data_IF_078315419783
#
_entry.id   IF_078315419783
#
_cell.length_a   1.000
_cell.length_b   1.000
_cell.length_c   1.000
_cell.angle_alpha   90.00
_cell.angle_beta   90.00
_cell.angle_gamma   90.00
#
_symmetry.space_group_name_H-M   'P 1'
#
loop_
_entity.id
_entity.type
_entity.pdbx_description
1 polymer ?
#
# COMPACT_ATOMS: atom_id res chain seq x y z
N UNK A 1 -24.99 19.39 10.44
CA UNK A 1 -24.81 20.50 11.34
C UNK A 1 -24.38 21.76 10.03
N UNK A 2 -25.83 23.16 10.52
CA UNK A 2 -25.26 24.34 9.07
C UNK A 2 -24.76 25.08 10.31
N UNK A 3 -23.56 25.82 9.54
CA UNK A 3 -24.09 27.53 9.87
C UNK A 3 -24.70 28.43 8.45
N UNK A 4 -25.33 28.97 9.05
CA UNK A 4 -25.64 30.45 9.09
C UNK A 4 -25.51 31.32 8.06
N UNK A 5 -25.73 31.81 6.90
CA UNK A 5 -25.89 33.01 5.97
C UNK A 5 -25.63 34.09 6.80
N UNK A 6 -24.86 34.71 6.38
CA UNK A 6 -24.14 36.51 6.52
C UNK A 6 -24.63 36.30 4.76
N UNK A 7 -25.93 37.30 4.96
CA UNK A 7 -25.72 38.44 4.16
C UNK A 7 -25.42 39.91 4.01
N UNK A 8 -24.36 40.16 3.58
CA UNK A 8 -23.68 41.62 3.18
C UNK A 8 -24.22 42.57 2.32
N UNK A 9 -24.98 43.26 2.31
CA UNK A 9 -25.40 44.31 0.73
C UNK A 9 -24.11 44.91 0.45
N UNK A 10 -24.16 45.58 -0.65
CA UNK A 10 -23.01 46.41 -1.28
C UNK A 10 -24.07 47.67 -1.26
N UNK A 11 -23.42 48.88 -0.70
CA UNK A 11 -23.31 50.12 -0.74
C UNK A 11 -22.10 50.57 -1.57
N UNK A 12 -22.66 51.15 -3.05
CA UNK A 12 -22.52 52.09 -3.80
C UNK A 12 -22.43 53.73 -3.15
N UNK A 13 -21.43 54.21 -2.64
CA UNK A 13 -22.00 55.42 -2.75
C UNK A 13 -20.42 56.55 -3.51
N UNK A 14 -20.35 55.98 -4.67
CA UNK A 14 -19.08 57.24 -5.12
C UNK A 14 -19.52 58.85 -4.60
N UNK A 15 -18.83 59.51 -3.84
CA UNK A 15 -18.95 60.91 -3.48
C UNK A 15 -17.70 61.46 -4.49
N UNK A 16 -17.88 61.61 -5.30
CA UNK A 16 -16.90 62.75 -6.12
C UNK A 16 -17.34 64.12 -6.68
N UNK A 17 -17.06 64.78 -6.84
CA UNK A 17 -17.24 66.37 -7.43
C UNK A 17 -18.32 67.14 -7.31
N UNK A 18 -18.26 68.37 -6.66
CA UNK A 18 -18.36 69.55 -7.22
C UNK A 18 -17.70 70.55 -6.07
N UNK A 19 -17.07 70.87 -6.00
CA UNK A 19 -16.61 72.09 -5.28
C UNK A 19 -16.18 73.20 -6.22
N UNK A 20 -16.66 73.89 -6.48
CA UNK A 20 -16.90 75.41 -7.99
C UNK A 20 -16.53 76.46 -6.61
N UNK A 21 -15.18 76.42 -6.70
CA UNK A 21 -14.38 77.62 -6.28
C UNK A 21 -14.15 78.84 -7.46
N UNK A 22 -15.12 79.52 -7.30
CA UNK A 22 -15.10 80.81 -8.01
C UNK A 22 -14.10 81.66 -7.79
N UNK A 23 -12.76 81.80 -8.43
CA UNK A 23 -11.79 82.33 -7.76
C UNK A 23 -12.39 83.33 -8.84
N UNK A 24 -12.77 85.19 -8.08
CA UNK A 24 -12.74 85.99 -8.64
C UNK A 24 -11.15 86.69 -8.54
N UNK A 25 -11.16 86.56 -9.92
CA UNK A 25 -10.12 87.69 -10.72
C UNK A 25 -10.11 89.46 -9.89
N UNK A 26 -9.47 89.49 -9.25
CA UNK A 26 -9.08 91.05 -8.75
C UNK A 26 -8.55 91.58 -9.52
N UNK A 27 -9.06 92.40 -10.42
CA UNK A 27 -8.56 93.04 -11.47
C UNK A 27 -7.78 94.31 -11.05
N UNK A 28 -6.21 94.33 -10.82
CA UNK A 28 -5.55 95.54 -10.66
C UNK A 28 -5.59 96.77 -11.77
N UNK A 29 -6.41 97.41 -11.69
CA UNK A 29 -6.44 98.26 -12.78
C UNK A 29 -5.65 99.44 -11.99
N UNK A 30 -4.49 99.61 -13.09
CA UNK A 30 -3.53 100.83 -12.96
C UNK A 30 -4.20 101.98 -13.62
N UNK A 31 -4.98 102.70 -12.97
CA UNK A 31 -4.65 104.65 -13.45
C UNK A 31 -3.95 105.01 -13.02
N UNK A 32 -3.47 105.48 -13.58
CA UNK A 32 -2.81 106.82 -13.51
C UNK A 32 -3.02 108.03 -14.47
N UNK A 33 -2.59 109.03 -13.95
CA UNK A 33 -2.89 110.11 -14.44
C UNK A 33 -4.40 111.16 -14.18
N UNK A 34 -4.21 112.27 -13.48
CA UNK A 34 -3.31 113.49 -13.84
C UNK A 34 -3.27 114.43 -12.10
N UNK A 35 -2.03 115.13 -12.08
CA UNK A 35 -2.03 115.80 -11.67
C UNK A 35 -2.81 117.46 -11.84
N UNK A 36 -3.74 117.92 -10.76
CA UNK A 36 -3.80 119.39 -10.59
C UNK A 36 -3.21 119.45 -9.30
N UNK A 37 -2.01 120.83 -9.00
CA UNK A 37 -1.94 121.53 -8.01
C UNK A 37 -2.78 122.34 -7.39
N UNK A 38 -2.90 122.79 -5.81
CA UNK A 38 -3.39 123.67 -5.42
C UNK A 38 -2.60 123.23 -3.80
N UNK A 39 -1.40 122.94 -3.77
CA UNK A 39 -0.49 124.23 -2.24
C UNK A 39 -1.20 125.47 -2.37
N UNK A 40 -1.34 126.13 -1.25
CA UNK A 40 -0.92 126.22 0.75
C UNK A 40 -1.90 127.25 1.40
N UNK A 41 -1.85 126.72 2.67
CA UNK A 41 -1.99 127.99 3.65
C UNK A 41 -1.90 127.47 4.72
N UNK A 42 -0.92 127.67 5.89
CA UNK A 42 -0.26 127.52 6.67
C UNK A 42 -1.08 127.21 7.87
N UNK A 43 -0.20 126.28 8.90
CA UNK A 43 -0.56 126.34 10.13
C UNK A 43 -0.93 125.11 11.26
N UNK A 44 0.01 124.20 11.24
CA UNK A 44 -0.11 123.19 12.05
C UNK A 44 1.23 121.99 12.32
N UNK A 45 2.41 122.83 12.76
CA UNK A 45 3.73 122.58 12.90
C UNK A 45 3.65 121.21 13.38
N UNK A 46 2.58 120.47 14.38
CA UNK A 46 2.43 119.03 15.32
C UNK A 46 2.01 117.53 14.98
N UNK A 47 1.58 118.26 13.43
CA UNK A 47 0.64 116.76 12.84
C UNK A 47 1.44 116.16 12.04
N UNK A 48 2.20 117.02 11.32
CA UNK A 48 2.47 116.50 9.73
C UNK A 48 3.77 115.45 10.31
N UNK A 49 4.37 115.32 10.85
CA UNK A 49 5.35 114.59 11.53
C UNK A 49 5.17 113.07 11.93
N UNK A 50 4.05 113.06 13.07
CA UNK A 50 3.07 112.07 13.47
C UNK A 50 2.53 111.50 12.26
N UNK A 51 2.14 112.29 11.50
CA UNK A 51 0.97 111.83 9.75
C UNK A 51 2.15 110.72 9.20
N UNK A 52 3.71 111.35 8.71
CA UNK A 52 5.02 110.82 7.95
C UNK A 52 5.15 109.12 8.94
N UNK A 53 5.34 109.21 10.25
CA UNK A 53 5.64 107.78 10.68
C UNK A 53 4.88 107.21 11.02
N UNK A 54 3.31 107.60 11.16
CA UNK A 54 2.30 106.58 10.86
C UNK A 54 2.35 106.35 9.15
N UNK A 55 2.51 107.00 8.53
CA UNK A 55 2.67 106.25 7.07
C UNK A 55 3.46 105.19 6.93
N UNK A 56 4.75 105.60 7.17
CA UNK A 56 5.64 104.56 7.66
C UNK A 56 5.87 103.13 8.07
N UNK A 57 4.99 103.44 9.05
CA UNK A 57 4.84 102.37 9.65
C UNK A 57 3.43 101.43 9.65
N UNK A 58 2.64 101.94 8.87
CA UNK A 58 1.66 101.12 8.08
C UNK A 58 2.33 100.57 6.88
N UNK A 59 3.34 101.53 6.05
CA UNK A 59 3.58 100.71 4.53
C UNK A 59 4.82 99.24 5.24
N UNK A 60 5.38 99.52 6.17
CA UNK A 60 6.64 98.35 7.27
C UNK A 60 5.78 96.89 6.89
N UNK A 61 4.14 97.38 7.75
CA UNK A 61 3.30 96.35 8.12
C UNK A 61 2.42 95.48 7.06
N UNK A 62 2.55 96.89 5.78
CA UNK A 62 1.71 96.16 4.34
C UNK A 62 2.89 95.22 4.09
N UNK A 63 4.13 95.92 4.23
CA UNK A 63 5.25 94.61 3.47
C UNK A 63 5.57 93.66 4.05
N UNK A 64 5.38 93.69 5.80
CA UNK A 64 5.41 92.28 6.65
C UNK A 64 4.37 91.54 5.94
N UNK A 65 2.77 91.67 5.94
CA UNK A 65 1.86 91.03 5.53
C UNK A 65 1.84 90.11 4.05
N UNK A 66 2.87 90.99 2.99
CA UNK A 66 2.80 90.73 1.84
C UNK A 66 4.18 89.44 2.40
N UNK A 67 5.26 89.59 2.79
CA UNK A 67 6.15 88.39 3.14
C UNK A 67 5.47 87.25 3.24
N UNK A 68 4.53 87.28 4.76
CA UNK A 68 4.09 86.34 5.21
C UNK A 68 2.79 85.72 4.16
N UNK A 69 2.34 86.54 3.23
CA UNK A 69 1.66 85.60 2.44
C UNK A 69 2.27 85.49 1.25
N UNK A 70 3.65 85.29 0.85
CA UNK A 70 4.39 84.69 0.25
C UNK A 70 4.66 82.91 1.22
N UNK A 71 5.55 83.80 2.32
CA UNK A 71 5.86 82.88 3.00
C UNK A 71 4.12 81.76 3.27
N UNK A 72 3.49 82.27 3.23
CA UNK A 72 2.12 80.92 3.47
C UNK A 72 2.27 80.00 2.30
N UNK A 73 1.74 81.02 0.66
CA UNK A 73 1.61 80.31 -0.33
C UNK A 73 2.55 79.84 -0.35
N UNK A 74 4.29 79.58 -0.11
CA UNK A 74 5.11 78.65 -0.31
C UNK A 74 5.27 77.37 0.89
N UNK A 75 4.83 77.55 2.03
CA UNK A 75 4.21 76.71 2.42
C UNK A 75 3.09 75.77 2.04
N UNK A 76 2.26 76.29 1.62
CA UNK A 76 0.92 75.53 1.19
C UNK A 76 1.26 74.79 -0.12
N UNK A 77 2.34 75.61 -1.36
CA UNK A 77 2.75 74.64 -2.09
C UNK A 77 3.51 73.47 -1.48
N UNK A 78 4.59 73.74 -0.52
CA UNK A 78 4.85 72.24 -0.10
C UNK A 78 4.27 71.28 0.41
N UNK A 79 3.15 71.42 1.03
CA UNK A 79 2.35 70.98 1.55
C UNK A 79 1.42 70.44 0.82
N UNK A 80 0.74 70.94 -0.44
CA UNK A 80 -0.03 70.20 -1.92
C UNK A 80 1.20 69.05 -2.52
N UNK A 81 2.33 69.70 -2.66
CA UNK A 81 3.66 68.32 -3.21
C UNK A 81 3.90 67.22 -2.58
N UNK A 82 3.76 67.26 -0.85
CA UNK A 82 4.08 66.08 -0.43
C UNK A 82 2.60 65.50 -0.47
N UNK A 83 1.44 66.10 -0.10
CA UNK A 83 0.19 65.39 -0.18
C UNK A 83 0.14 64.44 -1.80
N UNK A 84 0.65 65.19 -2.82
CA UNK A 84 0.34 64.57 -4.07
C UNK A 84 1.72 63.30 -4.30
N UNK A 85 2.90 63.58 -3.74
CA UNK A 85 3.82 62.54 -3.52
C UNK A 85 3.39 61.09 -2.61
N UNK A 86 3.13 61.38 -1.17
CA UNK A 86 1.78 60.75 -0.37
C UNK A 86 0.83 59.69 -1.17
N UNK A 87 -0.18 60.09 -1.74
CA UNK A 87 -1.13 60.05 -2.72
C UNK A 87 -0.84 58.83 -3.49
N UNK A 88 0.60 59.49 -4.45
CA UNK A 88 0.88 58.41 -5.23
C UNK A 88 1.90 56.97 -4.56
N UNK A 89 2.55 57.81 -3.19
CA UNK A 89 2.87 56.40 -2.68
C UNK A 89 1.82 55.60 -1.99
N UNK A 90 0.60 55.67 -1.73
CA UNK A 90 -0.69 54.97 -1.42
C UNK A 90 -0.85 54.31 -2.74
N UNK A 91 -1.37 54.70 -3.62
CA UNK A 91 -1.46 54.02 -4.92
C UNK A 91 -0.09 53.05 -5.23
N UNK A 92 0.83 53.39 -5.53
CA UNK A 92 1.93 52.19 -5.71
C UNK A 92 1.86 51.12 -4.12
N UNK A 93 1.51 51.37 -3.51
CA UNK A 93 1.48 50.24 -2.45
C UNK A 93 0.19 49.64 -2.53
N UNK A 94 -1.03 49.66 -2.57
CA UNK A 94 -2.31 49.42 -3.27
C UNK A 94 -1.93 48.77 -3.86
N UNK A 95 -1.47 48.67 -5.15
CA UNK A 95 -1.06 48.31 -6.04
C UNK A 95 -0.34 46.79 -5.80
N UNK A 96 0.75 47.11 -5.66
CA UNK A 96 1.67 46.01 -5.14
C UNK A 96 0.58 45.07 -3.91
N UNK A 97 0.07 45.50 -3.25
CA UNK A 97 -0.90 44.81 -2.26
C UNK A 97 -1.65 43.98 -3.26
N UNK A 98 -2.38 44.40 -4.10
CA UNK A 98 -3.22 44.09 -4.75
C UNK A 98 -2.40 42.59 -6.30
N UNK A 99 -1.71 42.97 -6.46
CA UNK A 99 -0.50 41.77 -6.75
C UNK A 99 -0.01 40.49 -5.92
N UNK A 100 -0.02 41.47 -4.99
CA UNK A 100 0.79 40.02 -3.83
C UNK A 100 -0.90 38.98 -3.51
N UNK A 101 -1.94 39.94 -3.42
CA UNK A 101 -2.74 39.29 -3.30
C UNK A 101 -3.17 38.27 -4.10
N UNK A 102 -3.51 38.70 -5.60
CA UNK A 102 -3.36 37.73 -6.74
C UNK A 102 -2.91 36.55 -6.95
N UNK A 103 -1.16 36.82 -6.29
CA UNK A 103 -0.45 35.88 -6.38
C UNK A 103 -0.53 34.59 -5.42
N UNK A 104 -0.93 35.12 -4.16
CA UNK A 104 -1.74 34.37 -3.48
C UNK A 104 -2.54 33.54 -3.76
N UNK A 105 -3.38 34.03 -4.16
CA UNK A 105 -4.98 33.32 -4.86
C UNK A 105 -4.44 32.00 -5.53
N UNK A 106 -3.17 33.02 -6.80
CA UNK A 106 -2.92 31.49 -7.94
C UNK A 106 -2.00 30.50 -7.15
N UNK A 107 -1.36 30.54 -6.05
CA UNK A 107 -0.96 29.87 -5.38
C UNK A 107 -1.72 28.97 -4.70
N UNK A 108 -2.24 29.21 -3.96
CA UNK A 108 -3.04 28.69 -3.33
C UNK A 108 -4.20 27.57 -4.19
N UNK A 109 -4.70 28.03 -5.79
CA UNK A 109 -5.70 26.94 -6.52
C UNK A 109 -4.86 26.22 -6.97
N UNK A 110 -3.81 26.34 -6.96
CA UNK A 110 -2.35 25.60 -7.52
C UNK A 110 -2.45 24.08 -6.77
N UNK A 111 -2.24 24.78 -5.17
CA UNK A 111 -1.83 23.58 -4.49
C UNK A 111 -3.02 22.62 -3.80
N UNK A 112 -4.38 23.35 -3.89
CA UNK A 112 -5.85 22.68 -4.16
C UNK A 112 -5.67 21.70 -5.05
N UNK A 113 -5.58 22.49 -5.88
CA UNK A 113 -5.41 21.39 -7.22
C UNK A 113 -4.72 20.16 -7.16
N UNK A 114 -3.45 20.19 -6.77
CA UNK A 114 -2.11 19.38 -6.85
C UNK A 114 -2.59 18.61 -5.93
N UNK A 115 -3.36 18.87 -4.36
CA UNK A 115 -3.41 18.23 -3.49
C UNK A 115 -4.65 17.03 -3.94
N UNK A 116 -5.53 17.98 -4.27
CA UNK A 116 -6.71 16.74 -5.24
C UNK A 116 -6.39 15.65 -6.26
N UNK A 117 -5.55 15.49 -7.06
CA UNK A 117 -5.13 15.08 -7.96
C UNK A 117 -4.28 14.14 -7.00
N UNK A 118 -3.32 14.44 -6.45
CA UNK A 118 -2.72 13.51 -5.43
C UNK A 118 -3.77 12.49 -4.47
N UNK A 119 -4.88 13.08 -4.02
CA UNK A 119 -5.58 12.22 -3.02
C UNK A 119 -6.38 11.38 -4.09
N UNK A 120 -7.12 11.65 -5.22
CA UNK A 120 -7.41 11.39 -6.22
C UNK A 120 -6.51 9.71 -6.79
N UNK A 121 -5.56 9.95 -7.06
CA UNK A 121 -4.42 9.02 -7.27
C UNK A 121 -4.46 7.73 -6.49
N UNK A 122 -4.15 8.40 -4.98
CA UNK A 122 -3.64 7.65 -4.26
C UNK A 122 -4.85 6.50 -3.78
N UNK A 123 -6.32 7.35 -3.61
CA UNK A 123 -7.55 6.74 -3.55
C UNK A 123 -7.22 5.73 -5.01
N UNK A 124 -7.03 5.30 -6.08
CA UNK A 124 -6.84 4.64 -7.00
C UNK A 124 -6.10 3.72 -7.12
N UNK A 125 -4.47 4.41 -6.51
CA UNK A 125 -3.95 3.28 -6.21
C UNK A 125 -4.23 2.11 -4.83
N UNK A 126 -4.79 2.40 -4.41
CA UNK A 126 -5.38 1.88 -2.76
C UNK A 126 -6.14 1.16 -3.36
N UNK A 127 -7.49 1.32 -4.21
CA UNK A 127 -8.36 0.43 -4.62
C UNK A 127 -7.56 -0.62 -5.51
N UNK A 128 -6.90 -0.03 -6.50
CA UNK A 128 -5.76 -1.12 -7.13
C UNK A 128 -5.24 -2.65 -6.41
N UNK A 129 -4.64 -2.07 -5.39
CA UNK A 129 -3.80 -2.92 -4.59
C UNK A 129 -4.72 -3.76 -3.53
N UNK A 130 -5.75 -2.96 -3.35
CA UNK A 130 -6.86 -3.66 -2.87
C UNK A 130 -7.47 -5.03 -3.56
N UNK A 131 -8.22 -4.95 -4.96
CA UNK A 131 -8.16 -6.10 -5.61
C UNK A 131 -7.17 -6.67 -6.10
N UNK A 132 -5.95 -6.55 -6.48
CA UNK A 132 -4.91 -7.53 -6.34
C UNK A 132 -4.29 -8.26 -5.39
N UNK A 133 -4.66 -7.60 -3.91
CA UNK A 133 -4.55 -8.73 -2.81
C UNK A 133 -5.47 -9.51 -2.43
N UNK A 134 -6.95 -9.31 -2.70
CA UNK A 134 -8.32 -9.99 -2.94
C UNK A 134 -7.84 -11.21 -4.03
N UNK A 135 -7.44 -10.76 -5.13
CA UNK A 135 -7.46 -11.64 -6.48
C UNK A 135 -6.05 -12.92 -6.00
N UNK A 136 -4.81 -12.28 -5.36
CA UNK A 136 -4.12 -12.91 -4.97
C UNK A 136 -4.57 -13.85 -3.68
N UNK A 137 -5.25 -13.74 -2.40
CA UNK A 137 -5.94 -14.18 -1.70
C UNK A 137 -7.15 -15.77 -2.34
N UNK A 138 -7.44 -15.15 -2.97
CA UNK A 138 -8.75 -16.02 -3.88
C UNK A 138 -7.91 -17.21 -4.46
N UNK A 139 -6.86 -16.59 -5.21
CA UNK A 139 -6.11 -17.82 -5.84
C UNK A 139 -5.33 -18.44 -4.80
N UNK A 140 -5.19 -17.94 -3.63
CA UNK A 140 -3.91 -18.77 -2.79
C UNK A 140 -4.99 -19.96 -2.24
N UNK A 141 -6.29 -19.41 -1.61
CA UNK A 141 -7.29 -20.38 -0.58
C UNK A 141 -7.58 -21.43 -2.13
N UNK A 142 -8.03 -20.66 -3.38
CA UNK A 142 -7.96 -22.31 -4.66
C UNK A 142 -6.84 -23.30 -4.47
N UNK A 143 -5.42 -22.81 -4.26
CA UNK A 143 -4.48 -23.65 -4.01
C UNK A 143 -4.26 -24.77 -3.11
N UNK A 144 -4.60 -23.83 -1.81
CA UNK A 144 -4.70 -24.75 -0.30
C UNK A 144 -5.87 -26.12 -0.29
N UNK A 145 -7.15 -25.47 -0.89
CA UNK A 145 -7.95 -26.27 -1.07
C UNK A 145 -7.90 -27.40 -2.09
N UNK A 146 -7.18 -27.33 -3.22
CA UNK A 146 -6.85 -28.36 -4.23
C UNK A 146 -5.44 -29.25 -3.64
N UNK A 147 -4.36 -28.57 -2.93
CA UNK A 147 -3.75 -28.69 -2.30
C UNK A 147 -4.35 -30.02 -1.09
N UNK A 148 -4.81 -29.63 -0.35
CA UNK A 148 -5.86 -30.36 0.50
C UNK A 148 -6.15 -31.81 0.12
N UNK A 149 -7.00 -31.49 -1.12
CA UNK A 149 -7.73 -32.37 -1.84
C UNK A 149 -7.01 -33.68 -3.00
N UNK A 150 -5.54 -33.21 -3.45
CA UNK A 150 -4.92 -34.03 -3.49
C UNK A 150 -3.97 -34.39 -2.38
N UNK A 151 -4.14 -34.23 -1.15
CA UNK A 151 -3.34 -34.86 -0.80
C UNK A 151 -4.18 -35.98 0.17
N UNK A 152 -5.48 -35.72 0.42
CA UNK A 152 -6.64 -36.82 0.69
C UNK A 152 -6.69 -37.64 -0.22
N UNK A 153 -6.36 -37.50 -1.70
CA UNK A 153 -6.67 -38.94 -2.71
C UNK A 153 -5.61 -39.36 -2.86
N UNK A 154 -4.41 -39.12 -2.54
CA UNK A 154 -3.05 -39.61 -1.60
C UNK A 154 -3.18 -40.59 -1.04
N UNK A 155 -3.95 -40.14 -0.18
CA UNK A 155 -4.18 -40.86 1.30
C UNK A 155 -5.27 -41.95 0.93
N UNK A 156 -6.07 -41.75 0.13
CA UNK A 156 -7.37 -42.58 -0.27
C UNK A 156 -6.10 -43.97 -1.51
N UNK A 157 -6.37 -43.42 -2.46
CA UNK A 157 -4.63 -44.37 -2.87
C UNK A 157 -4.11 -45.20 -2.39
N UNK A 158 -3.03 -44.58 -1.10
CA UNK A 158 -2.12 -45.41 -0.49
C UNK A 158 -2.97 -46.68 0.27
N UNK A 159 -4.03 -46.01 0.99
CA UNK A 159 -5.35 -46.96 2.05
C UNK A 159 -5.99 -48.18 0.63
N UNK A 160 -5.80 -47.62 -0.73
CA UNK A 160 -6.67 -48.65 -1.71
C UNK A 160 -5.48 -50.08 -2.08
N UNK A 161 -4.22 -49.74 -1.67
CA UNK A 161 -3.24 -50.58 -1.92
C UNK A 161 -3.02 -51.31 -0.99
N UNK A 162 -3.86 -51.83 0.49
CA UNK A 162 -3.55 -52.78 1.43
C UNK A 162 -4.14 -53.51 1.07
N UNK A 163 -5.52 -53.78 0.45
CA UNK A 163 -5.58 -55.14 -0.40
C UNK A 163 -5.94 -55.23 -1.76
N UNK A 164 -4.82 -56.00 -2.63
CA UNK A 164 -4.13 -55.48 -4.02
C UNK A 164 -4.42 -58.05 -3.90
N UNK A 165 -5.21 -58.54 -3.45
CA UNK A 165 -5.36 -59.95 -3.92
C UNK A 165 -6.15 -59.89 -5.43
N UNK A 166 -5.27 -60.62 -6.05
CA UNK A 166 -6.14 -60.16 -7.50
C UNK A 166 -6.12 -62.11 -7.46
N UNK A 167 -7.68 -62.63 -8.08
CA UNK A 167 -7.95 -63.99 -8.88
C UNK A 167 -7.81 -63.86 -10.42
N UNK A 168 -6.84 -65.11 -10.59
CA UNK A 168 -6.51 -65.29 -11.99
C UNK A 168 -7.51 -65.01 -13.07
N UNK A 169 -8.83 -65.16 -12.60
CA UNK A 169 -9.38 -64.75 -13.95
C UNK A 169 -9.44 -63.14 -13.76
N UNK A 170 -9.66 -62.24 -12.86
CA UNK A 170 -9.62 -61.55 -12.83
C UNK A 170 -8.47 -60.51 -13.55
N UNK A 171 -6.92 -61.63 -13.44
CA UNK A 171 -5.90 -60.80 -13.51
C UNK A 171 -5.87 -61.11 -15.42
N UNK A 172 -6.52 -62.39 -15.94
CA UNK A 172 -6.37 -62.09 -17.07
C UNK A 172 -6.80 -60.72 -17.85
N UNK A 173 -8.30 -60.97 -17.16
CA UNK A 173 -9.28 -59.60 -17.69
C UNK A 173 -8.52 -58.55 -18.07
N UNK A 174 -7.85 -57.98 -16.96
CA UNK A 174 -7.03 -57.08 -16.81
C UNK A 174 -6.24 -56.77 -17.78
N UNK A 175 -5.50 -58.00 -17.99
CA UNK A 175 -3.81 -57.81 -18.79
C UNK A 175 -4.15 -57.71 -19.94
N UNK A 176 -5.84 -57.96 -20.71
CA UNK A 176 -5.80 -57.36 -21.75
C UNK A 176 -6.56 -56.00 -22.18
N UNK A 177 -6.48 -55.17 -21.27
CA UNK A 177 -7.12 -53.92 -21.09
C UNK A 177 -5.42 -53.34 -21.42
N UNK A 178 -5.83 -51.84 -22.59
CA UNK A 178 -5.23 -50.78 -22.14
C UNK A 178 -4.53 -50.28 -20.62
N UNK A 179 -3.40 -49.88 -20.43
CA UNK A 179 -3.34 -49.33 -19.41
C UNK A 179 -4.00 -47.83 -19.19
N UNK A 180 -4.43 -47.05 -20.06
CA UNK A 180 -5.35 -45.90 -19.83
C UNK A 180 -6.59 -46.19 -19.60
N UNK A 181 -7.29 -47.37 -19.12
CA UNK A 181 -8.85 -47.70 -19.00
C UNK A 181 -8.64 -48.51 -17.59
N UNK A 182 -7.18 -48.57 -17.18
CA UNK A 182 -7.01 -49.57 -15.55
C UNK A 182 -6.90 -48.32 -15.06
N UNK A 183 -7.54 -48.64 -13.49
CA UNK A 183 -7.51 -47.93 -12.51
C UNK A 183 -5.60 -47.75 -11.91
N UNK A 184 -5.19 -47.27 -11.13
CA UNK A 184 -4.34 -47.15 -10.92
C UNK A 184 -3.85 -48.02 -10.11
N UNK A 185 -4.71 -48.37 -9.31
CA UNK A 185 -5.28 -49.52 -8.17
C UNK A 185 -4.67 -51.05 -8.57
N UNK A 186 -6.01 -51.19 -10.21
CA UNK A 186 -5.61 -52.36 -10.68
C UNK A 186 -4.49 -53.01 -11.31
N UNK A 187 -4.08 -51.71 -11.96
CA UNK A 187 -2.51 -51.57 -12.73
C UNK A 187 -1.80 -52.26 -11.58
N UNK A 188 -1.60 -51.71 -10.50
CA UNK A 188 -0.33 -51.84 -9.35
C UNK A 188 -0.99 -53.67 -8.59
N UNK A 189 -2.62 -54.18 -8.58
CA UNK A 189 -2.84 -55.40 -8.21
C UNK A 189 -1.74 -56.41 -9.35
N UNK A 190 -2.34 -55.84 -10.53
CA UNK A 190 -1.95 -56.68 -11.97
C UNK A 190 -0.39 -57.15 -11.62
N UNK A 191 0.16 -56.04 -11.01
CA UNK A 191 1.52 -56.17 -11.10
C UNK A 191 2.27 -56.94 -9.84
N UNK A 192 1.35 -56.48 -9.03
CA UNK A 192 1.60 -57.43 -7.71
C UNK A 192 1.59 -58.81 -7.75
N UNK A 193 0.24 -59.23 -8.42
CA UNK A 193 0.07 -60.47 -8.83
C UNK A 193 1.12 -61.20 -9.55
N UNK A 194 1.56 -60.88 -10.61
CA UNK A 194 2.44 -61.48 -11.38
C UNK A 194 3.77 -61.80 -10.27
N UNK A 195 3.99 -60.68 -9.67
CA UNK A 195 5.19 -61.30 -8.65
C UNK A 195 5.41 -62.39 -7.65
N UNK A 196 3.97 -61.64 -7.07
CA UNK A 196 3.75 -62.79 -6.15
C UNK A 196 3.15 -64.23 -6.04
N UNK A 197 2.78 -64.43 -7.35
CA UNK A 197 1.64 -65.96 -7.52
C UNK A 197 3.22 -66.75 -7.80
N UNK A 198 4.19 -66.22 -8.37
CA UNK A 198 5.32 -67.86 -8.56
C UNK A 198 6.24 -68.04 -7.12
N UNK A 199 6.13 -67.05 -6.87
CA UNK A 199 6.92 -67.11 -5.21
C UNK A 199 5.78 -67.98 -4.50
N UNK A 200 4.55 -67.76 -4.35
CA UNK A 200 3.42 -68.33 -3.43
C UNK A 200 3.44 -69.83 -4.24
N UNK A 201 3.75 -70.09 -5.70
CA UNK A 201 3.96 -71.77 -6.05
C UNK A 201 5.04 -71.97 -5.62
N UNK A 202 6.06 -71.51 -5.30
CA UNK A 202 7.57 -72.18 -4.81
C UNK A 202 7.09 -72.34 -3.58
N UNK A 203 6.67 -71.49 -2.50
CA UNK A 203 6.56 -72.03 -1.19
C UNK A 203 5.62 -73.16 -0.95
N UNK A 204 4.90 -73.19 -1.94
CA UNK A 204 3.84 -74.82 -1.65
C UNK A 204 4.29 -75.52 -2.32
N UNK A 205 5.36 -75.50 -3.22
CA UNK A 205 6.53 -76.59 -3.81
C UNK A 205 7.75 -77.18 -2.83
N UNK A 206 7.72 -76.34 -2.47
CA UNK A 206 8.86 -76.04 -0.93
C UNK A 206 8.23 -77.06 0.39
N UNK A 207 7.02 -76.49 0.75
CA UNK A 207 6.56 -77.11 1.74
C UNK A 207 6.10 -78.79 1.62
N UNK A 208 5.20 -78.91 0.12
CA UNK A 208 5.34 -80.13 -0.25
C UNK A 208 6.10 -81.14 0.01
N UNK A 209 7.36 -80.65 -0.41
CA UNK A 209 9.16 -81.63 -0.73
C UNK A 209 9.46 -81.86 0.80
N UNK A 210 8.71 -80.81 1.91
CA UNK A 210 9.52 -80.94 3.35
C UNK A 210 8.84 -82.01 3.57
N UNK A 211 7.77 -81.78 3.56
CA UNK A 211 6.64 -82.90 4.15
C UNK A 211 6.92 -84.31 3.75
N UNK A 212 7.17 -84.40 2.32
CA UNK A 212 7.45 -85.61 2.10
C UNK A 212 9.44 -86.52 2.80
N UNK A 213 9.99 -85.33 2.64
CA UNK A 213 11.12 -85.80 3.25
C UNK A 213 11.09 -85.96 4.63
N UNK A 214 10.07 -85.37 5.37
CA UNK A 214 10.05 -85.64 6.74
C UNK A 214 9.37 -87.01 6.91
N UNK A 215 8.60 -87.35 6.16
CA UNK A 215 8.17 -88.62 5.73
C UNK A 215 8.95 -89.91 5.76
N UNK A 216 9.40 -89.66 4.43
CA UNK A 216 11.22 -90.47 4.27
C UNK A 216 11.74 -90.61 5.43
N UNK A 217 11.87 -89.45 5.93
CA UNK A 217 13.17 -89.50 7.14
C UNK A 217 12.26 -90.39 8.67
N UNK A 218 10.98 -90.22 8.79
CA UNK A 218 10.29 -91.04 9.84
C UNK A 218 10.01 -92.87 9.15
N UNK A 219 9.96 -92.40 8.42
CA UNK A 219 9.61 -93.78 7.30
C UNK A 219 11.47 -94.83 7.85
N UNK A 220 12.49 -94.32 7.33
CA UNK A 220 13.93 -94.54 7.47
C UNK A 220 14.02 -95.12 9.41
N UNK A 221 13.74 -93.83 9.85
CA UNK A 221 13.51 -94.12 11.45
C UNK A 221 13.12 -95.34 11.94
N UNK A 222 12.03 -95.66 11.65
CA UNK A 222 11.02 -97.24 11.72
C UNK A 222 11.93 -98.05 11.23
N UNK A 223 12.30 -98.31 9.99
CA UNK A 223 12.79 -99.57 9.73
C UNK A 223 14.31 -99.24 10.45
N UNK A 224 15.15 -98.28 10.16
CA UNK A 224 16.24 -98.97 11.24
C UNK A 224 15.89 -99.15 12.56
N UNK A 225 15.13 -98.74 13.35
CA UNK A 225 14.47 -99.48 14.65
C UNK A 225 14.28 -100.79 14.30
N UNK A 226 13.69 -101.30 13.68
CA UNK A 226 13.55 -102.74 13.39
C UNK A 226 13.93 -103.32 13.16
N UNK A 227 15.04 -102.87 12.26
CA UNK A 227 16.42 -103.82 12.06
C UNK A 227 17.43 -104.04 13.02
N UNK A 228 17.60 -102.86 14.52
CA UNK A 228 17.87 -103.13 15.62
C UNK A 228 17.11 -103.84 16.70
N UNK A 229 15.92 -103.97 16.10
CA UNK A 229 15.18 -104.90 17.47
C UNK A 229 15.60 -106.33 17.03
N UNK A 230 15.33 -106.58 15.31
CA UNK A 230 15.94 -107.84 15.18
C UNK A 230 17.36 -108.55 14.82
N UNK A 231 18.28 -107.83 15.04
CA UNK A 231 19.37 -107.89 15.60
C UNK A 231 19.69 -108.12 16.67
N UNK A 232 19.02 -107.08 17.59
CA UNK A 232 18.89 -107.87 19.28
C UNK A 232 18.17 -109.15 19.68
N UNK A 233 17.41 -109.50 18.59
CA UNK A 233 16.87 -110.33 18.78
C UNK A 233 17.69 -112.00 18.14
N UNK A 234 18.15 -111.87 17.17
CA UNK A 234 18.68 -113.22 16.48
C UNK A 234 20.51 -112.60 17.34
N UNK A 235 21.21 -111.72 18.31
CA UNK A 235 21.70 -111.72 19.09
C UNK A 235 21.51 -112.92 20.11
N UNK A 236 20.44 -112.31 21.08
CA UNK A 236 20.02 -113.58 21.74
C UNK A 236 19.95 -114.21 21.43
N UNK A 237 19.00 -115.18 20.47
CA UNK A 237 18.83 -116.30 20.01
C UNK A 237 20.51 -117.40 19.53
N UNK A 238 21.34 -116.64 18.95
CA UNK A 238 22.76 -117.14 19.12
C UNK A 238 23.43 -117.31 19.90
N UNK A 239 23.13 -116.41 21.59
CA UNK A 239 23.54 -116.68 22.64
C UNK A 239 23.16 -117.88 22.97
N UNK A 240 21.72 -118.09 22.76
CA UNK A 240 21.00 -119.37 23.13
C UNK A 240 21.67 -120.61 23.02
N UNK A 241 21.94 -120.31 21.91
CA UNK A 241 22.50 -121.62 20.78
C UNK A 241 24.11 -121.92 21.11
N UNK A 242 24.58 -120.87 21.16
CA UNK A 242 25.96 -121.27 22.02
C UNK A 242 25.75 -121.67 23.13
N UNK A 243 24.85 -121.33 24.10
CA UNK A 243 24.95 -122.30 24.91
C UNK A 243 24.39 -123.62 25.12
N UNK A 244 23.43 -123.98 24.10
CA UNK A 244 23.12 -125.17 23.93
C UNK A 244 24.15 -126.23 23.42
N UNK A 245 24.62 -125.54 22.29
CA UNK A 245 25.70 -126.34 22.29
C UNK A 245 26.96 -126.55 22.84
N UNK A 246 27.13 -125.65 23.57
CA UNK A 246 28.28 -126.18 24.95
C UNK A 246 27.42 -126.84 25.44
N UNK A 247 26.48 -127.20 26.36
CA UNK A 247 25.72 -127.82 26.85
C UNK A 247 25.89 -129.58 26.15
N UNK A 248 25.80 -129.15 24.64
CA UNK A 248 25.34 -130.74 24.24
C UNK A 248 26.98 -131.02 24.22
N UNK A 249 27.69 -130.53 23.95
CA UNK A 249 29.36 -130.79 24.00
C UNK A 249 29.53 -131.39 25.47
N UNK A 250 29.25 -131.06 26.27
CA UNK A 250 29.31 -131.24 27.63
C UNK A 250 28.65 -132.64 27.84
N UNK A 251 27.85 -132.88 27.51
CA UNK A 251 26.84 -134.28 27.53
C UNK A 251 26.69 -135.56 26.60
N UNK A 252 27.98 -135.02 25.24
CA UNK A 252 28.76 -136.22 24.55
C UNK A 252 30.13 -136.49 25.10
N UNK A 253 31.05 -135.50 25.75
CA UNK A 253 32.30 -136.30 26.34
C UNK A 253 32.08 -137.13 27.56
#
# INVERSE_FOLDING_TARGET
MPPKKYRLKPASANASSSLDMESEDISLETTVRTTDDVSSSDEQRGGSEKVTRQFIERKELLHTIQLLKIDLSQKNLLLDNMKADYMSKVEELEERLNDALHLKQVLALRLDSQLKVAQEDNRKQQSLHKREMEAVLARQQQLEEMNHRLCQSAGEVRTSFRDLDLSQDKYQELRNLPDDKISVQEYVAMRFYEAVTPLRSQVAQLSVKTDSLTEELDTNRTQMRGLMDSYEEERRIRTDLELRCQRLTLELA
#
